data_IF_585367063802
#
_entry.id   IF_585367063802
#
_cell.length_a   1.000
_cell.length_b   1.000
_cell.length_c   1.000
_cell.angle_alpha   90.00
_cell.angle_beta   90.00
_cell.angle_gamma   90.00
#
_symmetry.space_group_name_H-M   'P 1'
#
loop_
_entity.id
_entity.type
_entity.pdbx_description
1 polymer ?
#
# COMPACT_ATOMS: atom_id res chain seq x y z
N UNK A 1 10.36 16.96 16.42
CA UNK A 1 10.29 17.62 15.38
C UNK A 1 11.56 18.59 15.19
N UNK A 2 12.88 17.32 14.59
CA UNK A 2 14.01 17.93 14.10
C UNK A 2 14.20 18.49 12.83
N UNK A 3 13.38 17.97 11.98
CA UNK A 3 13.55 18.96 10.50
C UNK A 3 12.64 19.94 10.24
N UNK A 4 11.98 20.32 11.28
CA UNK A 4 11.05 21.31 10.46
C UNK A 4 9.79 21.46 9.99
N UNK A 5 9.34 20.23 9.86
CA UNK A 5 8.05 19.72 9.14
C UNK A 5 7.01 19.70 9.99
N UNK A 6 5.87 20.23 9.37
CA UNK A 6 4.58 20.19 10.28
C UNK A 6 3.71 18.53 9.67
N UNK A 7 3.95 17.52 10.74
CA UNK A 7 3.07 16.40 10.71
C UNK A 7 2.09 16.21 11.40
N UNK A 8 1.01 15.78 10.24
CA UNK A 8 -0.68 15.25 10.29
C UNK A 8 -0.41 13.67 10.20
N UNK A 9 -0.74 12.83 11.50
CA UNK A 9 -0.68 11.40 11.79
C UNK A 9 -2.34 11.38 11.61
N UNK A 10 -2.58 10.10 11.19
CA UNK A 10 -4.07 9.44 11.29
C UNK A 10 -3.76 8.17 11.85
N UNK A 11 -4.08 7.35 13.00
CA UNK A 11 -4.12 5.81 13.42
C UNK A 11 -5.15 5.62 13.78
N UNK A 12 -6.15 4.63 13.79
CA UNK A 12 -7.14 3.89 14.71
C UNK A 12 -6.93 3.68 16.03
N UNK A 13 -5.68 3.46 16.42
CA UNK A 13 -5.22 2.55 17.58
C UNK A 13 -4.50 3.84 18.64
N UNK A 14 -5.65 4.09 19.91
CA UNK A 14 -5.43 5.14 20.50
C UNK A 14 -4.47 4.67 21.41
N UNK A 15 -4.05 3.30 21.37
CA UNK A 15 -2.44 2.84 22.50
C UNK A 15 -1.11 2.49 21.94
N UNK A 16 -0.98 3.55 21.12
CA UNK A 16 0.64 3.84 19.95
C UNK A 16 1.09 5.40 21.03
N UNK A 17 2.43 5.06 21.60
CA UNK A 17 3.37 6.34 21.52
C UNK A 17 3.22 7.30 20.05
N UNK A 18 2.86 7.16 18.89
CA UNK A 18 2.63 7.68 17.91
C UNK A 18 1.71 8.20 17.84
N UNK A 19 0.81 7.79 18.98
CA UNK A 19 -0.20 8.77 18.84
C UNK A 19 -0.54 9.74 20.35
N UNK A 20 0.81 10.05 20.76
CA UNK A 20 0.29 11.17 21.59
C UNK A 20 0.68 12.51 21.38
N UNK A 21 0.21 13.07 21.78
CA UNK A 21 -0.24 14.81 21.50
C UNK A 21 1.23 15.35 20.85
N UNK A 22 2.14 15.25 21.80
CA UNK A 22 3.50 15.52 21.54
C UNK A 22 4.22 15.07 20.02
N UNK A 23 4.09 14.07 19.22
CA UNK A 23 4.73 13.58 18.72
C UNK A 23 4.31 13.91 16.80
N UNK A 24 3.46 15.09 16.89
CA UNK A 24 2.80 15.14 15.70
C UNK A 24 2.16 16.84 15.76
N UNK A 25 1.90 17.64 15.08
CA UNK A 25 1.35 19.13 15.20
C UNK A 25 -0.04 18.47 14.94
N UNK A 26 -0.86 17.64 14.16
CA UNK A 26 -2.20 17.01 14.81
C UNK A 26 -2.45 15.29 14.34
N UNK A 27 -2.71 14.71 15.54
CA UNK A 27 -3.28 13.62 15.28
C UNK A 27 -4.59 13.38 15.44
N UNK A 28 -4.80 12.23 14.56
CA UNK A 28 -6.76 12.25 14.06
C UNK A 28 -6.33 10.67 14.59
N UNK A 29 -7.06 10.34 15.74
CA UNK A 29 -7.68 8.95 16.08
C UNK A 29 -8.94 8.65 15.12
N UNK A 30 -8.94 8.23 14.46
CA UNK A 30 -9.94 8.32 13.44
C UNK A 30 -9.91 6.35 12.71
N UNK A 31 -10.95 6.13 12.29
CA UNK A 31 -10.76 4.84 11.23
C UNK A 31 -10.04 5.15 9.67
N UNK A 32 -9.14 4.41 9.60
CA UNK A 32 -8.25 4.67 8.50
C UNK A 32 -8.95 4.11 7.48
N UNK A 33 -9.74 5.00 6.74
CA UNK A 33 -10.70 4.77 5.17
C UNK A 33 -10.12 6.00 4.60
N UNK A 34 -10.46 5.40 3.32
CA UNK A 34 -10.28 6.17 2.33
C UNK A 34 -11.04 7.71 2.46
N UNK A 35 -12.42 7.45 2.74
CA UNK A 35 -13.04 8.50 3.21
C UNK A 35 -12.63 9.67 3.99
N UNK A 36 -12.34 8.74 5.07
CA UNK A 36 -11.77 9.36 6.25
C UNK A 36 -10.20 10.33 6.22
N UNK A 37 -9.27 9.86 5.59
CA UNK A 37 -8.23 10.37 4.82
C UNK A 37 -8.56 11.52 3.75
N UNK A 38 -9.61 11.56 2.99
CA UNK A 38 -10.19 12.52 2.01
C UNK A 38 -10.37 13.55 2.64
N UNK A 39 -11.31 13.31 4.11
CA UNK A 39 -11.68 14.45 4.73
C UNK A 39 -10.59 15.08 5.28
N UNK A 40 -9.57 14.38 6.10
CA UNK A 40 -8.12 15.22 6.64
C UNK A 40 -7.43 15.88 5.72
N UNK A 41 -6.88 15.64 4.42
CA UNK A 41 -6.80 16.72 3.54
C UNK A 41 -6.98 17.16 3.04
N UNK A 42 -8.57 17.43 3.44
CA UNK A 42 -9.55 18.54 2.36
C UNK A 42 -9.50 19.56 4.12
N UNK A 43 -8.89 19.53 4.69
CA UNK A 43 -9.30 20.07 6.03
C UNK A 43 -7.58 20.80 6.38
N UNK A 44 -7.02 19.49 6.24
CA UNK A 44 -5.31 20.33 6.56
C UNK A 44 -4.37 20.40 5.48
N UNK A 45 -4.83 20.13 4.24
CA UNK A 45 -4.20 20.68 3.01
C UNK A 45 -2.69 19.97 3.20
N UNK A 46 -2.12 18.99 3.35
CA UNK A 46 -0.69 18.61 3.28
C UNK A 46 -0.10 18.78 1.86
N UNK A 47 1.00 18.98 1.87
CA UNK A 47 1.66 19.11 0.81
C UNK A 47 2.29 17.67 0.18
N UNK A 48 2.49 16.80 1.72
CA UNK A 48 2.78 15.08 1.27
C UNK A 48 2.15 14.16 1.74
N UNK A 49 2.13 12.81 0.96
CA UNK A 49 1.47 11.41 2.00
C UNK A 49 2.68 10.76 2.21
N UNK A 50 2.84 10.26 2.84
CA UNK A 50 4.48 8.85 3.28
C UNK A 50 3.33 7.69 3.43
N UNK A 51 3.37 6.75 2.44
CA UNK A 51 2.26 5.87 2.96
C UNK A 51 3.00 3.84 3.29
N UNK A 52 4.57 4.23 3.23
CA UNK A 52 5.24 3.58 3.67
C UNK A 52 5.34 3.07 4.72
N UNK A 53 5.00 4.00 6.06
CA UNK A 53 4.88 3.52 7.54
C UNK A 53 3.84 2.83 8.16
N UNK A 54 2.96 3.06 7.38
CA UNK A 54 1.28 2.02 7.80
C UNK A 54 1.13 0.79 7.47
N UNK A 55 2.04 -0.56 6.91
CA UNK A 55 1.74 -1.47 6.27
C UNK A 55 1.16 -1.67 5.18
N UNK A 56 0.18 -2.62 4.77
CA UNK A 56 -0.78 -2.77 3.37
C UNK A 56 -1.89 -1.73 3.72
N UNK A 57 -2.25 -1.26 5.14
CA UNK A 57 -3.39 -0.41 4.81
C UNK A 57 -2.90 0.73 4.86
N UNK A 58 -2.07 1.52 4.85
CA UNK A 58 -1.56 2.77 4.56
C UNK A 58 -1.49 2.55 2.61
N UNK A 59 -0.67 1.40 2.18
CA UNK A 59 -0.22 1.41 1.18
C UNK A 59 -1.70 1.37 -0.37
N UNK A 60 -2.30 0.62 0.56
CA UNK A 60 -3.83 0.62 0.33
C UNK A 60 -4.70 1.83 -0.22
N UNK A 61 -4.88 2.74 1.08
CA UNK A 61 -5.19 3.55 0.96
C UNK A 61 -4.43 4.71 -0.04
N UNK A 62 -3.49 4.81 0.16
CA UNK A 62 -2.83 5.78 -0.76
C UNK A 62 -3.43 5.35 -2.29
N UNK A 63 -3.35 4.18 -2.59
CA UNK A 63 -3.52 3.56 -4.13
C UNK A 63 -4.93 4.21 -4.25
N UNK A 64 -5.98 3.90 -3.08
CA UNK A 64 -7.50 4.46 -3.91
C UNK A 64 -7.49 6.14 -4.01
N UNK A 65 -6.67 6.47 -2.86
CA UNK A 65 -6.74 8.16 -3.05
C UNK A 65 -6.10 8.89 -4.15
N UNK A 66 -5.25 7.79 -4.90
CA UNK A 66 -4.59 8.51 -6.11
C UNK A 66 -5.40 7.77 -7.43
N UNK A 67 -6.44 6.73 -7.29
CA UNK A 67 -7.18 6.33 -8.10
C UNK A 67 -8.21 7.08 -8.34
N UNK A 68 -8.94 7.61 -7.04
CA UNK A 68 -10.26 8.44 -7.30
C UNK A 68 -9.81 10.32 -7.69
N UNK A 69 -8.39 10.02 -7.88
CA UNK A 69 -8.49 11.51 -7.98
C UNK A 69 -7.91 12.54 -7.22
N UNK A 70 -8.06 12.04 -5.90
CA UNK A 70 -8.13 13.01 -4.52
C UNK A 70 -6.74 13.85 -4.31
N UNK A 71 -5.86 12.90 -4.10
CA UNK A 71 -4.26 13.57 -4.85
C UNK A 71 -4.18 14.35 -5.46
N UNK A 72 -4.31 13.65 -6.84
CA UNK A 72 -3.93 14.98 -8.07
C UNK A 72 -4.76 16.15 -7.42
N UNK A 73 -6.25 16.30 -7.25
CA UNK A 73 -7.37 17.36 -7.32
C UNK A 73 -6.63 18.20 -6.35
N UNK A 74 -5.90 17.86 -4.59
CA UNK A 74 -5.20 18.51 -3.61
C UNK A 74 -3.87 18.71 -4.00
N UNK A 75 -3.09 18.23 -4.86
CA UNK A 75 -1.56 18.54 -5.46
C UNK A 75 -1.12 17.88 -3.92
N UNK A 76 -1.59 16.63 -3.28
CA UNK A 76 -0.65 15.99 -2.34
C UNK A 76 0.21 14.67 -3.12
N UNK A 77 1.25 14.80 -2.98
CA UNK A 77 2.77 14.08 -3.22
C UNK A 77 2.88 13.02 -2.58
N UNK A 78 3.20 11.81 -3.46
CA UNK A 78 3.39 10.38 -2.65
C UNK A 78 4.57 10.53 -2.41
N UNK A 79 5.78 10.48 -1.07
CA UNK A 79 6.78 10.69 -0.86
C UNK A 79 7.20 9.56 -0.17
N UNK A 80 8.35 8.66 -0.23
CA UNK A 80 8.83 7.16 0.13
C UNK A 80 8.68 6.71 -0.83
N UNK A 81 7.28 6.43 -1.52
CA UNK A 81 7.03 5.39 -2.51
C UNK A 81 6.05 5.87 -3.24
N UNK A 82 6.15 5.88 -5.10
CA UNK A 82 5.22 6.58 -5.57
C UNK A 82 4.29 5.10 -5.96
N UNK A 83 3.16 5.52 -6.97
CA UNK A 83 2.04 5.02 -7.31
C UNK A 83 2.96 3.88 -8.12
N UNK A 84 3.64 3.80 -8.95
CA UNK A 84 4.14 3.06 -9.83
C UNK A 84 4.93 1.97 -9.50
N UNK A 85 5.41 2.27 -7.99
CA UNK A 85 6.80 1.45 -7.39
C UNK A 85 5.45 0.82 -6.36
N UNK A 86 4.68 1.12 -5.71
CA UNK A 86 3.77 0.74 -5.03
C UNK A 86 2.70 -0.46 -5.98
N UNK A 87 2.65 -0.37 -6.71
CA UNK A 87 1.96 -1.28 -7.65
C UNK A 87 2.72 -2.26 -8.57
N UNK A 88 4.16 -1.77 -9.14
CA UNK A 88 4.73 -2.81 -8.92
C UNK A 88 5.19 -4.17 -8.08
N UNK A 89 5.89 -3.77 -6.91
CA UNK A 89 5.57 -4.57 -5.88
C UNK A 89 4.34 -5.21 -5.36
N UNK A 90 3.28 -5.12 -5.06
CA UNK A 90 1.93 -5.41 -4.52
C UNK A 90 1.73 -5.99 -5.53
N UNK A 91 1.38 -6.17 -7.01
CA UNK A 91 1.17 -6.72 -8.12
C UNK A 91 1.92 -7.77 -8.71
N UNK A 92 1.85 -9.31 -7.99
CA UNK A 92 2.54 -10.72 -8.52
C UNK A 92 2.86 -11.10 -9.78
N UNK A 93 2.54 -10.32 -10.90
CA UNK A 93 2.52 -10.43 -12.31
C UNK A 93 3.71 -9.28 -12.49
N UNK A 94 3.55 -8.28 -12.14
CA UNK A 94 4.24 -6.70 -12.21
C UNK A 94 5.64 -7.26 -11.89
N UNK A 95 5.65 -7.79 -10.55
CA UNK A 95 6.68 -8.04 -9.66
C UNK A 95 7.50 -9.33 -10.49
N UNK A 96 7.13 -9.94 -10.70
CA UNK A 96 7.62 -11.09 -11.18
C UNK A 96 8.29 -11.14 -12.85
N UNK A 97 7.81 -10.09 -13.78
CA UNK A 97 8.24 -9.45 -14.64
C UNK A 97 9.32 -8.38 -14.30
N UNK A 98 9.58 -7.64 -13.33
CA UNK A 98 10.22 -7.31 -13.14
C UNK A 98 11.89 -7.65 -12.83
N UNK A 99 11.21 -8.99 -12.06
CA UNK A 99 12.46 -9.74 -11.23
C UNK A 99 13.28 -10.41 -12.59
N UNK A 100 12.01 -10.66 -13.62
CA UNK A 100 13.09 -11.49 -15.08
C UNK A 100 13.48 -10.77 -15.74
N UNK A 101 13.06 -9.41 -15.67
CA UNK A 101 13.32 -8.20 -16.71
C UNK A 101 15.08 -8.08 -16.25
N UNK A 102 15.23 -8.17 -15.01
CA UNK A 102 16.81 -7.26 -14.61
C UNK A 102 17.26 -9.20 -14.14
N UNK A 103 16.91 -10.52 -14.52
CA UNK A 103 18.06 -11.71 -14.97
C UNK A 103 18.02 -12.58 -13.37
N UNK A 104 16.98 -11.75 -12.46
CA UNK A 104 17.03 -12.40 -11.22
C UNK A 104 15.89 -13.73 -11.52
N UNK A 105 16.34 -14.88 -10.76
CA UNK A 105 16.35 -16.44 -10.67
C UNK A 105 14.92 -15.94 -9.88
N UNK A 106 13.74 -16.71 -10.55
CA UNK A 106 12.09 -16.98 -9.66
C UNK A 106 11.75 -18.10 -9.86
N UNK A 107 11.31 -18.41 -9.01
CA UNK A 107 10.55 -19.98 -9.27
C UNK A 107 9.57 -20.10 -10.19
N UNK A 108 9.01 -21.24 -10.65
CA UNK A 108 8.03 -21.55 -11.59
C UNK A 108 6.52 -20.95 -10.96
N UNK A 109 6.37 -20.01 -11.39
CA UNK A 109 5.03 -19.45 -10.73
C UNK A 109 3.93 -19.16 -12.23
N UNK A 110 2.63 -19.38 -12.18
CA UNK A 110 1.72 -18.71 -12.84
C UNK A 110 0.70 -18.08 -12.47
N UNK A 111 0.45 -17.06 -12.69
CA UNK A 111 -0.69 -16.12 -12.31
C UNK A 111 -2.35 -16.63 -12.49
N UNK A 112 -3.28 -16.50 -11.50
CA UNK A 112 -3.93 -17.45 -11.89
C UNK A 112 -5.61 -15.97 -11.34
N UNK A 113 -6.23 -15.82 -12.16
CA UNK A 113 -7.15 -14.64 -11.54
C UNK A 113 -8.72 -15.44 -11.49
N UNK A 114 -9.13 -16.84 -11.99
CA UNK A 114 -10.36 -17.61 -11.67
C UNK A 114 -9.77 -19.33 -11.14
N UNK A 115 -10.72 -20.12 -10.89
CA UNK A 115 -10.43 -21.09 -9.96
C UNK A 115 -9.94 -21.85 -11.91
N UNK A 116 -10.31 -21.85 -12.57
CA UNK A 116 -10.38 -22.33 -13.73
C UNK A 116 -8.92 -22.35 -13.91
N UNK A 117 -8.04 -21.32 -14.28
CA UNK A 117 -6.58 -20.87 -14.43
C UNK A 117 -5.70 -21.70 -13.28
N UNK A 118 -6.28 -21.24 -11.98
CA UNK A 118 -5.38 -22.05 -10.97
C UNK A 118 -5.06 -23.51 -11.08
N UNK A 119 -6.30 -24.08 -11.97
CA UNK A 119 -6.47 -25.80 -12.35
C UNK A 119 -5.30 -26.25 -12.82
N UNK A 120 -5.57 -25.44 -13.68
CA UNK A 120 -4.58 -25.25 -15.12
C UNK A 120 -2.91 -24.69 -14.77
N UNK A 121 -3.12 -23.74 -13.89
CA UNK A 121 -1.72 -23.86 -13.71
C UNK A 121 -0.78 -25.15 -12.68
N UNK A 122 -1.97 -25.62 -11.80
CA UNK A 122 -1.70 -26.36 -10.93
C UNK A 122 -0.94 -27.87 -11.39
N UNK A 123 -1.28 -27.98 -12.85
CA UNK A 123 -1.17 -28.97 -13.52
C UNK A 123 0.11 -28.98 -14.38
N UNK A 124 0.62 -27.79 -14.33
CA UNK A 124 1.90 -27.75 -14.74
C UNK A 124 2.99 -27.42 -14.02
N UNK A 125 2.50 -26.70 -12.83
CA UNK A 125 3.44 -26.94 -11.97
C UNK A 125 3.67 -27.78 -11.02
N UNK A 126 2.88 -28.86 -10.34
CA UNK A 126 2.79 -29.89 -9.71
C UNK A 126 2.53 -29.50 -8.19
N UNK A 127 2.36 -30.81 -7.33
CA UNK A 127 2.38 -30.30 -6.10
C UNK A 127 3.67 -30.98 -5.30
N UNK A 128 4.38 -30.33 -3.78
CA UNK A 128 2.86 -29.23 -3.25
C UNK A 128 3.28 -27.37 -4.23
N UNK A 129 2.05 -26.84 -4.11
CA UNK A 129 2.41 -25.70 -4.64
C UNK A 129 2.40 -24.50 -3.74
N UNK A 130 2.57 -23.40 -3.97
CA UNK A 130 2.33 -22.54 -2.63
C UNK A 130 1.49 -21.36 -3.45
N UNK A 131 0.24 -20.87 -2.71
CA UNK A 131 -0.95 -19.46 -3.49
C UNK A 131 -0.35 -18.31 -2.57
N UNK A 132 0.06 -17.39 -3.45
CA UNK A 132 0.00 -15.94 -2.51
C UNK A 132 -0.65 -14.98 -3.39
N UNK A 133 -1.32 -14.48 -3.18
CA UNK A 133 -2.57 -13.45 -3.32
C UNK A 133 -2.25 -12.38 -3.66
N UNK A 134 -2.00 -10.94 -4.76
CA UNK A 134 -1.86 -10.04 -4.79
C UNK A 134 -2.29 -9.02 -4.04
N UNK A 135 -1.78 -8.21 -3.46
CA UNK A 135 -2.21 -7.18 -2.52
C UNK A 135 -2.65 -7.26 -1.27
N UNK A 136 -1.60 -8.14 -0.65
CA UNK A 136 -2.46 -9.01 0.78
C UNK A 136 -0.19 -9.25 1.38
N UNK A 137 -0.30 -9.61 2.74
CA UNK A 137 0.72 -9.21 3.13
C UNK A 137 0.17 -10.26 4.81
N UNK A 138 1.28 -11.04 5.08
CA UNK A 138 1.28 -11.85 6.09
C UNK A 138 0.64 -13.19 6.09
N UNK A 139 0.52 -13.40 4.37
CA UNK A 139 0.26 -14.94 3.59
C UNK A 139 -1.68 -15.26 4.14
N UNK A 140 -2.52 -13.93 4.18
CA UNK A 140 -3.81 -13.71 3.65
C UNK A 140 -4.28 -13.98 2.67
N UNK A 141 -4.90 -15.38 2.58
CA UNK A 141 -5.60 -15.56 1.09
C UNK A 141 -5.04 -17.40 1.00
#
# INVERSE_FOLDING_TARGET
>A
MEEGYRVILINSNPATIMTDPETADSVYIEPITPEIVRKIIIKERPNSMLPTMGGQTALNIATALSKDGTLNKYKVELIGANLKAINKAEERDSFYKAMKKIGLECPKAEIARSLGQAKKALKKIGLPVIIRPSFTLGGTG
#
